data_IF_318815647629
#
_entry.id   IF_318815647629
#
_cell.length_a   1.000
_cell.length_b   1.000
_cell.length_c   1.000
_cell.angle_alpha   90.00
_cell.angle_beta   90.00
_cell.angle_gamma   90.00
#
_symmetry.space_group_name_H-M   'P 1'
#
loop_
_entity.id
_entity.type
_entity.pdbx_description
1 polymer ?
#
# COMPACT_ATOMS: atom_id res chain seq x y z
N UNK A 1 -9.57 14.10 -8.82
CA UNK A 1 -10.37 13.27 -7.26
C UNK A 1 -8.52 12.33 -6.92
N UNK A 2 -8.53 12.86 -5.71
CA UNK A 2 -7.65 12.08 -5.05
C UNK A 2 -7.93 10.84 -4.06
N UNK A 3 -7.12 10.08 -4.49
CA UNK A 3 -7.51 8.67 -3.35
C UNK A 3 -6.05 8.57 -2.26
N UNK A 4 -6.78 8.56 -1.29
CA UNK A 4 -5.77 8.74 0.09
C UNK A 4 -5.89 6.86 0.12
N UNK A 5 -4.82 6.17 0.40
CA UNK A 5 -4.38 4.80 0.55
C UNK A 5 -3.52 5.16 2.29
N UNK A 6 -4.32 4.60 3.28
CA UNK A 6 -3.71 4.08 4.19
C UNK A 6 -2.70 2.97 4.41
N UNK A 7 -1.50 2.89 4.86
CA UNK A 7 -0.85 1.78 5.02
C UNK A 7 -0.58 1.67 6.75
N UNK A 8 -0.69 -0.01 7.16
CA UNK A 8 -0.43 -0.10 8.72
C UNK A 8 0.08 -1.29 8.63
N UNK A 9 1.36 -0.21 9.56
CA UNK A 9 2.55 -1.73 9.30
C UNK A 9 2.30 -2.73 10.84
N UNK A 10 3.07 -3.33 10.82
CA UNK A 10 2.74 -4.67 11.90
C UNK A 10 2.91 -3.96 13.29
N UNK A 11 3.80 -2.89 13.19
CA UNK A 11 4.22 -1.90 14.70
C UNK A 11 2.72 -1.46 14.97
N UNK A 12 2.22 -1.30 14.38
CA UNK A 12 1.31 -0.31 14.41
C UNK A 12 1.55 1.12 13.78
N UNK A 13 2.35 1.45 13.59
CA UNK A 13 2.47 2.56 12.48
C UNK A 13 1.17 2.73 11.24
N UNK A 14 0.51 3.88 10.87
CA UNK A 14 -0.35 4.37 10.15
C UNK A 14 0.66 5.46 9.14
N UNK A 15 0.96 5.39 7.91
CA UNK A 15 1.14 6.01 6.88
C UNK A 15 -0.31 6.38 5.93
N UNK A 16 -0.01 7.24 5.25
CA UNK A 16 -1.29 7.74 4.20
C UNK A 16 -0.31 8.33 3.38
N UNK A 17 -0.75 8.14 1.96
CA UNK A 17 -0.53 8.63 0.89
C UNK A 17 -1.21 9.38 -0.10
N UNK A 18 -1.19 10.10 -0.96
CA UNK A 18 -2.60 10.76 -1.63
C UNK A 18 -1.96 10.50 -3.18
N UNK A 19 -2.55 9.94 -3.97
CA UNK A 19 -2.17 9.27 -5.42
C UNK A 19 -3.93 10.26 -6.02
N UNK A 20 -2.80 10.66 -7.51
CA UNK A 20 -4.01 12.04 -8.63
C UNK A 20 -5.42 10.78 -8.63
N UNK A 21 -5.15 9.22 -9.56
CA UNK A 21 -5.93 8.88 -10.22
C UNK A 21 -5.94 7.03 -9.77
N UNK A 22 -6.90 6.31 -10.25
CA UNK A 22 -6.78 5.04 -9.96
C UNK A 22 -5.87 4.20 -10.20
N UNK A 23 -5.05 4.81 -11.63
CA UNK A 23 -4.23 4.23 -12.81
C UNK A 23 -2.96 4.26 -11.62
N UNK A 24 -2.89 4.82 -10.86
CA UNK A 24 -1.74 5.42 -9.74
C UNK A 24 -1.81 4.49 -8.37
N UNK A 25 -3.07 4.77 -8.15
CA UNK A 25 -2.99 3.28 -6.90
C UNK A 25 -2.99 2.14 -7.56
N UNK A 26 -3.21 1.89 -8.29
CA UNK A 26 -3.24 0.10 -9.21
C UNK A 26 -1.71 0.23 -9.20
N UNK A 27 -0.79 1.60 -10.07
CA UNK A 27 0.50 0.75 -9.86
C UNK A 27 1.33 1.07 -8.51
N UNK A 28 0.72 1.47 -7.85
CA UNK A 28 1.37 1.57 -6.16
C UNK A 28 1.16 0.38 -5.51
N UNK A 29 0.07 -0.54 -5.89
CA UNK A 29 -0.19 -1.61 -5.34
C UNK A 29 0.84 -2.76 -6.18
N UNK A 30 1.23 -2.14 -7.15
CA UNK A 30 2.16 -3.32 -7.92
C UNK A 30 3.66 -3.35 -7.65
N UNK A 31 4.13 -2.29 -7.56
CA UNK A 31 5.41 -1.54 -6.92
C UNK A 31 5.61 -1.44 -6.01
N UNK A 32 4.52 -1.35 -4.71
CA UNK A 32 5.17 -0.73 -3.09
C UNK A 32 5.71 -2.69 -2.88
N UNK A 33 5.71 -3.47 -3.29
CA UNK A 33 5.84 -4.66 -2.60
C UNK A 33 7.30 -5.49 -2.78
N UNK A 34 7.72 -4.38 -4.22
CA UNK A 34 9.72 -4.56 -4.19
C UNK A 34 10.21 -3.49 -3.75
N UNK A 35 9.58 -2.83 -2.93
CA UNK A 35 10.31 -1.63 -1.88
C UNK A 35 10.50 -2.39 -0.42
N UNK A 36 9.64 -3.49 -0.38
CA UNK A 36 9.53 -3.64 1.38
C UNK A 36 10.20 -5.35 1.13
N UNK A 37 11.02 -5.44 2.69
CA UNK A 37 11.86 -6.95 2.72
C UNK A 37 10.74 -8.02 2.25
N UNK A 38 11.11 -9.32 1.92
CA UNK A 38 10.71 -10.30 2.33
C UNK A 38 10.37 -10.76 3.69
N UNK A 39 8.95 -11.05 3.61
CA UNK A 39 8.86 -11.24 5.06
C UNK A 39 8.04 -9.87 5.94
N UNK A 40 7.91 -9.05 5.28
CA UNK A 40 7.32 -7.80 5.69
C UNK A 40 6.07 -7.59 5.29
N UNK A 41 5.12 -7.41 6.33
CA UNK A 41 3.73 -7.00 5.32
C UNK A 41 2.92 -6.19 6.03
N UNK A 42 2.48 -5.27 5.19
CA UNK A 42 1.88 -3.73 5.66
C UNK A 42 0.22 -4.04 4.92
N UNK A 43 -0.52 -3.62 5.98
CA UNK A 43 -2.14 -3.05 5.43
C UNK A 43 -2.30 -2.00 4.75
N UNK A 44 -2.76 -2.44 3.86
CA UNK A 44 -3.65 -1.29 2.76
C UNK A 44 -4.96 -1.14 2.48
N UNK A 45 -5.30 -0.11 2.73
CA UNK A 45 -6.95 0.24 2.32
C UNK A 45 -7.11 1.79 1.83
N UNK A 46 -7.97 1.55 0.88
CA UNK A 46 -8.75 2.68 0.05
C UNK A 46 -9.87 3.09 -0.04
N UNK A 47 -10.35 3.31 1.16
CA UNK A 47 -11.78 3.73 1.36
C UNK A 47 -12.73 4.00 -0.11
N UNK A 48 -12.11 4.97 -0.88
CA UNK A 48 -12.67 5.94 -1.84
C UNK A 48 -13.03 4.97 -3.10
N UNK A 49 -11.64 3.36 -3.03
CA UNK A 49 -12.22 2.48 -4.21
C UNK A 49 -12.47 1.34 -3.48
N UNK A 50 -12.92 1.36 -2.28
CA UNK A 50 -13.33 0.22 -1.35
C UNK A 50 -12.14 -1.20 -1.45
N UNK A 51 -11.42 -1.00 -1.37
CA UNK A 51 -10.05 -1.80 -1.58
C UNK A 51 -9.56 -1.71 -0.27
N UNK A 52 -9.13 -3.28 0.39
CA UNK A 52 -8.35 -3.69 1.54
C UNK A 52 -7.95 -4.83 0.97
N UNK A 53 -6.57 -4.88 1.81
CA UNK A 53 -5.65 -5.97 1.31
C UNK A 53 -4.10 -6.08 2.09
N UNK A 54 -3.79 -6.41 2.33
CA UNK A 54 -2.03 -7.31 2.84
C UNK A 54 -1.13 -7.44 1.78
N UNK A 55 -0.35 -6.07 1.38
CA UNK A 55 0.80 -6.00 0.84
C UNK A 55 1.95 -6.90 1.74
N UNK A 56 2.37 -7.97 0.60
CA UNK A 56 3.82 -8.49 0.87
C UNK A 56 5.11 -8.36 0.39
N UNK A 57 5.75 -8.08 1.16
CA UNK A 57 7.63 -7.82 0.67
C UNK A 57 7.69 -8.94 -0.30
N UNK A 58 8.18 -7.99 -1.20
CA UNK A 58 9.18 -9.63 -2.27
C UNK A 58 10.50 -8.83 -2.23
N UNK A 59 10.96 -7.57 -2.41
CA UNK A 59 12.71 -7.23 -1.85
C UNK A 59 13.49 -8.30 -1.41
N UNK A 60 14.34 -8.66 -2.17
CA UNK A 60 15.45 -9.34 -1.44
C UNK A 60 16.52 -8.50 -0.58
N UNK A 61 16.52 -9.20 0.34
CA UNK A 61 17.57 -8.32 1.40
C UNK A 61 18.55 -8.41 0.81
#
# INVERSE_FOLDING_TARGET
MTYTVKLETFNGAVKTINLPSRGAVAQFINTYPNQLPVGVHVKMSCDLLGVRGTIKGKALA
#
